data_IF_446694549051
#
_entry.id   IF_446694549051
#
_cell.length_a   1.000
_cell.length_b   1.000
_cell.length_c   1.000
_cell.angle_alpha   90.00
_cell.angle_beta   90.00
_cell.angle_gamma   90.00
#
_symmetry.space_group_name_H-M   'P 1'
#
loop_
_entity.id
_entity.type
_entity.pdbx_description
1 polymer ?
#
# COMPACT_ATOMS: atom_id res chain seq x y z
N UNK A 1 23.71 5.65 -21.41
CA UNK A 1 24.29 5.54 -20.11
C UNK A 1 24.11 4.28 -19.45
N UNK A 2 24.93 3.20 -19.31
CA UNK A 2 24.49 1.73 -17.98
C UNK A 2 24.20 2.34 -16.83
N UNK A 3 22.76 2.22 -16.59
CA UNK A 3 22.71 2.60 -15.12
C UNK A 3 23.01 0.75 -14.36
N UNK A 4 24.59 1.14 -14.04
CA UNK A 4 25.11 0.05 -13.36
C UNK A 4 24.82 0.52 -11.57
N UNK A 5 23.29 -0.26 -10.86
CA UNK A 5 23.23 -0.38 -9.73
C UNK A 5 23.89 0.76 -9.12
N UNK A 6 23.38 2.26 -8.53
CA UNK A 6 23.21 3.22 -8.06
C UNK A 6 23.48 3.26 -6.33
N UNK A 7 23.24 1.89 -5.99
CA UNK A 7 23.62 1.26 -4.59
C UNK A 7 24.38 0.22 -4.62
N UNK A 8 25.13 0.39 -3.30
CA UNK A 8 26.33 -0.51 -2.70
C UNK A 8 27.52 -0.14 -4.04
N UNK A 9 27.73 0.68 -3.93
CA UNK A 9 29.21 0.47 -4.80
C UNK A 9 30.37 0.69 -4.43
N UNK A 10 31.07 -0.37 -4.07
CA UNK A 10 31.95 -0.37 -3.60
C UNK A 10 33.19 0.82 -4.13
N UNK A 11 34.03 1.47 -3.48
CA UNK A 11 34.61 2.29 -3.97
C UNK A 11 36.48 1.65 -3.93
N UNK A 12 36.40 1.04 -5.51
CA UNK A 12 38.25 0.41 -5.45
C UNK A 12 38.91 1.66 -5.73
N UNK A 13 39.91 1.69 -4.99
CA UNK A 13 41.25 2.63 -6.02
C UNK A 13 41.53 1.68 -7.30
N UNK A 14 41.23 2.04 -8.53
CA UNK A 14 42.05 1.66 -9.64
C UNK A 14 43.22 2.17 -10.15
N UNK A 15 43.85 1.63 -11.00
CA UNK A 15 44.85 2.56 -11.21
C UNK A 15 44.58 2.86 -12.75
N UNK A 16 45.37 3.86 -13.41
CA UNK A 16 45.29 5.00 -14.29
C UNK A 16 44.82 3.91 -15.56
N UNK A 17 45.65 2.73 -15.86
CA UNK A 17 45.74 1.94 -16.92
C UNK A 17 44.03 1.21 -16.94
N UNK A 18 43.74 0.96 -15.65
CA UNK A 18 42.94 -0.15 -15.53
C UNK A 18 41.44 0.90 -15.61
N UNK A 19 41.43 2.01 -15.16
CA UNK A 19 40.26 3.36 -15.48
C UNK A 19 40.33 3.21 -17.04
N UNK A 20 41.36 3.65 -17.74
CA UNK A 20 41.51 4.18 -19.16
C UNK A 20 40.85 2.50 -20.01
N UNK A 21 41.75 1.14 -19.69
CA UNK A 21 40.88 0.32 -19.86
C UNK A 21 39.60 -0.32 -20.09
N UNK A 22 38.54 0.35 -18.54
CA UNK A 22 37.39 0.23 -18.44
C UNK A 22 36.86 1.88 -19.37
N UNK A 23 36.94 2.73 -19.59
CA UNK A 23 37.03 3.77 -20.17
C UNK A 23 36.20 3.65 -21.60
N UNK A 24 37.44 3.02 -22.22
CA UNK A 24 37.44 2.23 -23.87
C UNK A 24 36.35 1.41 -24.20
N UNK A 25 36.23 0.22 -23.19
CA UNK A 25 35.40 -0.66 -22.99
C UNK A 25 34.06 -0.04 -22.88
N UNK A 26 33.51 0.91 -22.14
CA UNK A 26 32.34 1.94 -22.04
C UNK A 26 31.78 1.89 -22.85
N UNK A 27 32.83 3.16 -23.67
CA UNK A 27 32.65 3.60 -25.20
C UNK A 27 32.09 3.06 -26.23
N UNK A 28 32.53 1.89 -26.37
CA UNK A 28 32.34 0.67 -27.63
C UNK A 28 31.07 0.21 -27.05
N UNK A 29 30.81 -0.47 -25.62
CA UNK A 29 29.85 -0.76 -25.14
C UNK A 29 28.17 0.10 -25.52
N UNK A 30 29.01 1.47 -25.44
CA UNK A 30 27.96 2.51 -25.65
C UNK A 30 27.80 3.17 -26.67
N UNK A 31 28.71 2.74 -27.58
CA UNK A 31 28.08 3.14 -29.13
C UNK A 31 27.19 1.92 -29.36
N UNK A 32 27.15 0.72 -29.20
CA UNK A 32 26.47 -0.56 -29.66
C UNK A 32 25.09 0.00 -29.05
N UNK A 33 25.41 0.50 -28.14
CA UNK A 33 23.60 0.58 -26.96
C UNK A 33 23.00 1.76 -28.07
N UNK A 34 23.73 2.62 -28.26
CA UNK A 34 23.43 3.83 -28.60
C UNK A 34 22.25 2.90 -30.56
N UNK A 35 23.54 2.52 -30.91
CA UNK A 35 22.69 1.73 -32.42
C UNK A 35 22.02 1.24 -32.35
N UNK A 36 21.84 0.28 -31.29
CA UNK A 36 20.44 -0.36 -31.06
C UNK A 36 19.65 -0.04 -30.75
N UNK A 37 19.68 1.12 -30.37
CA UNK A 37 18.33 1.56 -29.62
C UNK A 37 17.77 3.14 -30.74
N UNK A 38 18.75 3.61 -31.82
CA UNK A 38 18.18 4.32 -32.41
C UNK A 38 17.31 3.54 -33.96
N UNK A 39 18.02 2.07 -33.70
CA UNK A 39 17.14 1.42 -34.76
C UNK A 39 16.10 0.65 -34.01
N UNK A 40 15.99 0.65 -32.64
CA UNK A 40 14.63 0.36 -32.28
C UNK A 40 13.51 1.48 -32.34
N UNK A 41 13.82 2.63 -32.00
CA UNK A 41 12.97 3.87 -32.58
C UNK A 41 12.84 3.92 -33.82
N UNK A 42 13.61 3.97 -35.07
CA UNK A 42 13.65 4.52 -35.89
C UNK A 42 11.93 2.93 -36.87
N UNK A 43 12.26 1.80 -36.05
CA UNK A 43 11.08 0.81 -36.09
C UNK A 43 9.65 1.38 -35.52
N UNK A 44 9.78 1.65 -34.34
CA UNK A 44 8.78 2.06 -33.77
C UNK A 44 8.20 3.32 -34.58
N UNK A 45 8.99 3.89 -35.06
CA UNK A 45 7.98 5.26 -36.13
C UNK A 45 7.82 5.33 -37.26
N UNK A 46 8.19 3.99 -37.92
CA UNK A 46 7.91 3.40 -39.27
C UNK A 46 6.76 2.56 -38.96
N UNK A 47 6.32 2.00 -37.57
CA UNK A 47 5.40 1.54 -37.37
C UNK A 47 5.74 -0.01 -37.31
N UNK A 48 6.76 -0.60 -37.52
CA UNK A 48 7.02 -2.21 -37.60
C UNK A 48 6.57 -2.74 -36.55
N UNK A 49 6.22 -3.83 -36.51
CA UNK A 49 5.53 -4.59 -35.81
C UNK A 49 5.66 -5.78 -35.33
N UNK A 50 7.10 -6.22 -35.13
CA UNK A 50 7.84 -7.88 -35.71
C UNK A 50 8.65 -8.30 -34.91
N UNK A 51 8.96 -10.03 -34.96
CA UNK A 51 9.74 -10.42 -34.00
C UNK A 51 10.85 -10.25 -33.89
N UNK A 52 11.35 -9.32 -34.95
CA UNK A 52 12.88 -8.83 -34.73
C UNK A 52 13.14 -7.57 -34.09
N UNK A 53 11.74 -6.02 -33.75
CA UNK A 53 12.04 -5.76 -33.27
C UNK A 53 11.68 -6.28 -31.79
N UNK A 54 11.11 -6.91 -31.56
CA UNK A 54 11.24 -8.19 -29.89
C UNK A 54 12.57 -8.67 -29.66
N UNK A 55 13.47 -9.09 -30.39
CA UNK A 55 14.97 -9.38 -30.70
C UNK A 55 15.96 -8.44 -30.09
N UNK A 56 15.80 -7.29 -30.84
CA UNK A 56 16.21 -5.94 -30.59
C UNK A 56 15.87 -5.20 -29.09
N UNK A 57 14.76 -5.15 -29.01
CA UNK A 57 14.52 -4.70 -27.46
C UNK A 57 14.96 -5.76 -26.87
N UNK A 58 15.24 -7.08 -26.49
CA UNK A 58 15.59 -7.82 -25.75
C UNK A 58 17.19 -7.73 -25.30
N UNK A 59 17.83 -6.99 -26.56
CA UNK A 59 19.33 -6.79 -26.82
C UNK A 59 20.08 -5.81 -25.83
N UNK A 60 18.85 -4.98 -25.77
CA UNK A 60 19.09 -3.85 -25.05
C UNK A 60 18.32 -3.86 -23.52
N UNK A 61 17.35 -4.45 -22.99
CA UNK A 61 16.36 -4.86 -22.07
C UNK A 61 16.80 -5.63 -21.08
N UNK A 62 18.03 -6.29 -21.39
CA UNK A 62 18.51 -7.64 -20.77
C UNK A 62 19.75 -7.19 -20.04
N UNK A 63 20.23 -5.66 -20.42
CA UNK A 63 21.36 -4.96 -19.84
C UNK A 63 20.85 -4.07 -18.80
N UNK A 64 19.69 -3.02 -19.37
CA UNK A 64 19.04 -2.50 -18.65
C UNK A 64 17.28 -2.20 -18.57
N UNK A 65 17.04 -3.24 -17.85
CA UNK A 65 15.56 -3.42 -17.83
C UNK A 65 14.93 -2.10 -17.66
N UNK A 66 15.56 -1.10 -16.99
CA UNK A 66 14.58 0.43 -16.75
C UNK A 66 14.41 1.13 -17.72
N UNK A 67 14.46 1.29 -18.99
CA UNK A 67 13.84 1.65 -19.95
C UNK A 67 12.51 1.54 -20.47
N UNK A 68 11.48 2.07 -19.76
CA UNK A 68 9.94 1.61 -19.93
C UNK A 68 9.50 1.87 -21.15
N UNK A 69 10.04 2.94 -21.99
CA UNK A 69 9.86 2.81 -23.71
C UNK A 69 9.98 1.85 -24.47
N UNK A 70 10.49 1.09 -24.06
CA UNK A 70 10.92 -0.53 -24.84
C UNK A 70 10.25 -1.26 -24.52
N UNK A 71 9.61 -1.58 -23.23
CA UNK A 71 8.87 -1.89 -22.79
C UNK A 71 7.40 -1.71 -23.31
N UNK A 72 6.73 -0.65 -23.41
CA UNK A 72 5.99 -0.20 -23.96
C UNK A 72 5.59 -0.59 -25.49
N UNK A 73 6.78 -0.51 -26.62
CA UNK A 73 7.14 -0.97 -27.81
C UNK A 73 6.98 -2.42 -27.91
N UNK A 74 7.29 -3.30 -26.38
CA UNK A 74 6.82 -4.25 -26.45
C UNK A 74 5.47 -4.81 -26.76
N UNK A 75 4.92 -4.22 -26.11
CA UNK A 75 3.11 -4.54 -25.27
C UNK A 75 2.53 -3.77 -27.24
N UNK A 76 2.70 -3.10 -27.51
CA UNK A 76 2.60 -2.48 -29.04
C UNK A 76 2.75 -3.76 -29.90
N UNK A 77 3.79 -4.21 -30.11
CA UNK A 77 3.91 -6.09 -30.62
C UNK A 77 3.57 -6.58 -30.42
N UNK A 78 3.22 -7.24 -29.19
CA UNK A 78 2.47 -8.24 -28.87
C UNK A 78 0.48 -7.83 -28.92
N UNK A 79 0.34 -7.20 -29.14
CA UNK A 79 -1.15 -6.22 -29.16
C UNK A 79 -1.41 -6.25 -30.65
N UNK A 80 -0.20 -5.97 -31.58
CA UNK A 80 0.04 -6.67 -33.49
C UNK A 80 -0.12 -7.55 -33.26
N UNK A 81 0.91 -8.22 -33.19
CA UNK A 81 0.59 -9.85 -33.66
C UNK A 81 -0.33 -11.02 -33.08
N UNK A 82 -1.02 -10.60 -31.78
CA UNK A 82 -1.92 -11.70 -31.58
C UNK A 82 -3.12 -11.71 -32.14
N UNK A 83 -3.51 -10.39 -33.03
CA UNK A 83 -4.76 -10.21 -33.94
C UNK A 83 -4.43 -11.09 -35.51
N UNK A 84 -3.13 -11.83 -35.68
CA UNK A 84 -3.10 -12.54 -37.03
C UNK A 84 -2.21 -14.09 -36.74
N UNK A 85 -1.74 -13.91 -35.47
CA UNK A 85 -1.47 -15.51 -35.07
C UNK A 85 -2.24 -16.39 -34.58
N UNK A 86 -2.51 -17.38 -33.99
CA UNK A 86 -3.10 -18.55 -33.53
C UNK A 86 -2.72 -18.42 -31.99
N UNK A 87 -3.90 -19.02 -30.85
CA UNK A 87 -3.91 -19.24 -30.05
C UNK A 87 -2.86 -20.08 -29.58
N UNK A 88 -2.13 -21.00 -30.34
CA UNK A 88 -0.87 -21.88 -29.51
C UNK A 88 0.28 -21.00 -30.01
N UNK A 89 0.44 -20.49 -31.01
CA UNK A 89 1.75 -19.42 -31.33
C UNK A 89 2.10 -18.26 -30.69
N UNK A 90 0.29 -17.56 -30.21
CA UNK A 90 0.53 -16.74 -28.90
C UNK A 90 1.13 -17.30 -27.67
N UNK A 91 0.84 -18.06 -27.12
CA UNK A 91 1.25 -19.04 -25.95
C UNK A 91 2.50 -19.33 -26.03
N UNK A 92 3.08 -20.11 -26.91
CA UNK A 92 4.30 -19.67 -27.48
C UNK A 92 5.31 -18.63 -27.17
N UNK A 93 4.83 -17.82 -27.72
CA UNK A 93 5.62 -16.50 -27.98
C UNK A 93 5.73 -16.02 -26.18
N UNK A 94 4.42 -15.88 -25.40
CA UNK A 94 4.06 -15.25 -23.82
C UNK A 94 5.28 -16.50 -23.00
N UNK A 95 5.20 -17.42 -23.17
CA UNK A 95 6.00 -18.39 -22.44
C UNK A 95 7.52 -18.07 -22.70
N UNK A 96 8.01 -17.56 -24.24
CA UNK A 96 9.17 -17.51 -24.16
C UNK A 96 9.57 -15.56 -23.53
N UNK A 97 8.53 -14.65 -23.27
CA UNK A 97 8.39 -13.71 -23.15
C UNK A 97 9.18 -13.99 -21.73
N UNK A 98 8.29 -14.87 -20.68
CA UNK A 98 8.12 -14.76 -19.72
C UNK A 98 9.12 -15.53 -19.42
N UNK A 99 10.31 -15.93 -20.19
CA UNK A 99 11.70 -16.55 -19.87
C UNK A 99 12.66 -15.27 -20.05
N UNK A 100 12.07 -14.65 -20.73
CA UNK A 100 13.16 -13.50 -21.34
C UNK A 100 13.26 -12.36 -20.12
N UNK A 101 11.96 -12.16 -19.37
CA UNK A 101 11.60 -11.59 -18.26
C UNK A 101 12.43 -12.08 -16.70
N UNK A 102 12.41 -13.08 -16.79
CA UNK A 102 12.88 -13.64 -15.67
C UNK A 102 14.58 -13.59 -15.85
N UNK A 103 14.85 -13.70 -17.11
CA UNK A 103 16.65 -13.38 -17.55
C UNK A 103 16.28 -11.52 -16.63
N UNK A 104 15.61 -10.99 -16.95
CA UNK A 104 15.78 -9.72 -16.82
C UNK A 104 16.23 -9.29 -15.05
N UNK A 105 14.95 -10.15 -14.80
CA UNK A 105 14.50 -10.01 -13.04
C UNK A 105 15.76 -10.52 -12.46
N UNK A 106 16.50 -11.66 -13.18
CA UNK A 106 17.69 -12.01 -12.52
C UNK A 106 18.90 -10.76 -12.24
N UNK A 107 19.08 -10.26 -13.54
CA UNK A 107 20.04 -9.20 -14.01
C UNK A 107 19.25 -7.68 -12.83
N UNK A 108 18.22 -7.65 -12.90
CA UNK A 108 17.68 -6.20 -12.08
C UNK A 108 16.45 -6.98 -11.22
N UNK A 109 16.09 -7.22 -10.26
CA UNK A 109 15.23 -7.76 -9.38
C UNK A 109 14.40 -7.05 -8.56
N UNK A 110 14.81 -5.43 -8.55
CA UNK A 110 13.86 -4.54 -8.15
C UNK A 110 13.51 -3.50 -10.01
N UNK A 111 13.87 -4.21 -10.79
CA UNK A 111 13.14 -3.44 -12.13
C UNK A 111 11.47 -3.00 -12.13
N UNK A 112 10.89 -1.62 -12.10
CA UNK A 112 9.56 -1.85 -11.99
C UNK A 112 9.25 -1.91 -13.52
N UNK A 113 9.66 -1.94 -14.95
CA UNK A 113 9.10 -1.72 -15.90
C UNK A 113 9.15 -3.70 -16.06
N UNK A 114 10.15 -4.73 -15.78
CA UNK A 114 10.09 -6.53 -15.79
C UNK A 114 8.79 -6.92 -15.27
N UNK A 115 8.93 -6.07 -13.71
CA UNK A 115 7.48 -6.68 -12.76
C UNK A 115 6.17 -6.43 -13.85
N UNK A 116 6.11 -4.66 -13.86
CA UNK A 116 5.13 -4.74 -14.64
C UNK A 116 4.50 -5.46 -15.96
N UNK A 117 5.54 -5.35 -16.54
CA UNK A 117 5.83 -6.32 -18.33
C UNK A 117 5.01 -7.11 -17.77
N UNK A 118 5.90 -8.04 -16.81
CA UNK A 118 4.99 -9.49 -16.36
C UNK A 118 4.05 -9.36 -16.09
N UNK A 119 3.44 -8.83 -15.28
CA UNK A 119 1.92 -8.55 -15.06
C UNK A 119 1.27 -8.38 -16.38
N UNK A 120 1.55 -7.90 -17.28
CA UNK A 120 1.21 -7.40 -19.05
C UNK A 120 1.01 -8.94 -19.14
N UNK A 121 2.03 -9.53 -19.36
CA UNK A 121 1.80 -11.33 -20.30
C UNK A 121 1.14 -11.51 -19.63
N UNK A 122 1.00 -11.81 -17.68
CA UNK A 122 0.11 -12.62 -17.77
C UNK A 122 -1.62 -12.39 -17.47
N UNK A 123 -1.73 -11.28 -17.49
CA UNK A 123 -3.19 -11.04 -17.82
C UNK A 123 -3.59 -11.01 -19.18
N UNK A 124 -2.90 -11.20 -20.78
CA UNK A 124 -2.94 -11.38 -22.14
C UNK A 124 -2.84 -12.90 -22.22
N UNK A 125 -2.12 -13.59 -21.46
CA UNK A 125 -2.03 -15.08 -21.62
C UNK A 125 -2.96 -15.86 -21.91
N UNK A 126 -3.81 -16.36 -22.84
CA UNK A 126 -4.83 -17.13 -22.58
C UNK A 126 -4.66 -18.45 -21.20
N UNK A 127 -4.02 -19.17 -20.85
CA UNK A 127 -4.20 -20.03 -19.87
C UNK A 127 -2.47 -19.95 -19.22
N UNK A 128 -2.75 -18.77 -18.14
CA UNK A 128 -1.77 -18.47 -17.08
C UNK A 128 -1.51 -19.65 -16.44
N UNK A 129 -0.43 -19.67 -15.64
CA UNK A 129 0.06 -20.87 -15.39
C UNK A 129 0.44 -19.83 -14.37
N UNK A 130 -0.43 -19.89 -12.73
CA UNK A 130 -0.36 -19.33 -11.75
C UNK A 130 0.78 -20.13 -10.69
N UNK A 131 0.97 -21.87 -10.71
CA UNK A 131 1.91 -22.65 -9.77
C UNK A 131 3.02 -21.74 -10.00
N UNK A 132 3.45 -21.64 -11.79
CA UNK A 132 4.65 -21.55 -11.97
C UNK A 132 4.87 -20.21 -11.48
N UNK A 133 4.35 -18.89 -11.33
CA UNK A 133 4.76 -17.63 -10.95
C UNK A 133 4.64 -17.50 -9.49
N UNK A 134 3.95 -18.48 -8.42
CA UNK A 134 4.03 -18.81 -7.07
C UNK A 134 5.16 -19.11 -6.71
N UNK A 135 6.08 -20.41 -7.48
CA UNK A 135 6.95 -21.07 -7.64
C UNK A 135 8.51 -19.98 -8.09
N UNK A 136 7.70 -19.35 -8.68
CA UNK A 136 8.72 -17.61 -9.07
C UNK A 136 9.06 -16.92 -7.82
N UNK A 137 7.87 -16.87 -7.15
CA UNK A 137 7.52 -15.68 -6.57
C UNK A 137 8.71 -16.33 -4.95
N UNK A 138 8.51 -17.57 -5.13
CA UNK A 138 9.23 -18.16 -3.68
C UNK A 138 10.62 -17.97 -3.97
N UNK A 139 11.11 -18.04 -5.13
CA UNK A 139 12.64 -18.59 -5.39
C UNK A 139 12.84 -16.61 -5.16
N UNK A 140 12.63 -15.67 -5.80
CA UNK A 140 12.73 -14.66 -5.69
C UNK A 140 12.75 -14.07 -4.62
N UNK A 141 11.80 -14.54 -3.51
CA UNK A 141 11.85 -14.52 -2.04
C UNK A 141 12.60 -14.84 -0.96
N UNK A 142 13.12 -16.19 -1.32
CA UNK A 142 14.11 -16.52 -0.50
C UNK A 142 15.35 -15.90 -1.17
N UNK A 143 15.41 -15.39 -1.89
CA UNK A 143 16.96 -14.37 -2.23
C UNK A 143 17.13 -12.80 -1.45
N UNK A 144 15.97 -12.48 -2.23
CA UNK A 144 15.77 -11.02 -0.74
C UNK A 144 14.44 -11.29 -0.53
N UNK A 145 13.63 -11.52 0.57
CA UNK A 145 12.63 -11.73 1.53
C UNK A 145 12.31 -10.39 1.08
N UNK A 146 12.72 -9.41 1.69
CA UNK A 146 12.52 -7.84 1.58
C UNK A 146 12.10 -7.39 0.21
N UNK A 147 12.12 -8.45 -0.90
CA UNK A 147 11.73 -7.64 -2.08
C UNK A 147 10.71 -7.10 -2.72
N UNK A 148 9.75 -5.87 -2.13
CA UNK A 148 8.32 -5.84 -2.35
C UNK A 148 7.89 -5.93 -3.45
N UNK A 149 8.47 -5.43 -4.32
CA UNK A 149 8.23 -5.44 -6.13
C UNK A 149 7.71 -7.15 -6.54
N UNK A 150 8.32 -8.39 -5.67
CA UNK A 150 7.91 -9.72 -5.52
C UNK A 150 6.90 -9.72 -4.71
N UNK A 151 6.61 -9.26 -3.52
CA UNK A 151 5.34 -9.49 -2.67
C UNK A 151 4.54 -8.82 -3.42
N UNK A 152 4.29 -7.27 -4.18
CA UNK A 152 3.15 -6.79 -5.11
C UNK A 152 3.01 -7.81 -6.12
N UNK A 153 3.40 -8.44 -6.73
CA UNK A 153 3.44 -9.37 -7.93
C UNK A 153 2.81 -10.99 -7.48
N UNK A 154 3.29 -11.18 -6.05
CA UNK A 154 2.48 -12.32 -5.28
C UNK A 154 1.12 -12.03 -5.49
N UNK A 155 0.97 -11.04 -4.47
CA UNK A 155 -0.38 -10.58 -4.51
C UNK A 155 -1.43 -10.20 -5.71
N UNK A 156 -0.70 -9.58 -6.71
CA UNK A 156 -1.16 -9.85 -7.98
C UNK A 156 -1.62 -11.18 -8.58
N UNK A 157 -0.65 -11.83 -8.35
CA UNK A 157 -0.98 -13.53 -8.82
C UNK A 157 -2.40 -14.07 -8.07
N UNK A 158 -2.46 -13.82 -6.80
CA UNK A 158 -3.28 -14.47 -5.73
C UNK A 158 -4.55 -13.92 -6.38
N UNK A 159 -4.56 -12.47 -6.66
CA UNK A 159 -5.68 -11.86 -6.80
C UNK A 159 -6.36 -12.31 -8.24
N UNK A 160 -5.61 -12.93 -9.28
CA UNK A 160 -6.09 -13.25 -10.33
C UNK A 160 -6.73 -14.86 -10.59
N UNK A 161 -5.79 -15.55 -9.12
CA UNK A 161 -6.23 -16.78 -9.30
C UNK A 161 -7.06 -17.53 -8.66
N UNK A 162 -7.25 -18.97 -8.29
CA UNK A 162 -7.92 -19.28 -7.22
C UNK A 162 -7.68 -20.01 -5.63
N UNK A 163 -6.05 -19.47 -5.48
CA UNK A 163 -5.33 -19.55 -4.45
C UNK A 163 -6.22 -18.59 -3.12
N UNK A 164 -6.32 -19.51 -2.06
CA UNK A 164 -6.97 -19.39 -0.89
C UNK A 164 -6.64 -18.24 -0.20
N UNK A 165 -7.24 -16.97 0.11
CA UNK A 165 -6.13 -16.39 1.19
C UNK A 165 -5.86 -17.04 2.73
N UNK A 166 -5.84 -17.63 2.73
CA UNK A 166 -5.39 -19.30 4.27
C UNK A 166 -4.18 -19.50 3.75
N UNK A 167 -3.99 -20.00 2.65
CA UNK A 167 -3.03 -20.49 1.99
C UNK A 167 -1.61 -19.57 1.88
N UNK A 168 -2.39 -18.30 1.56
CA UNK A 168 -1.20 -16.86 1.96
C UNK A 168 -1.07 -16.69 3.33
N UNK A 169 -1.47 -16.96 4.27
CA UNK A 169 -1.80 -16.99 5.84
C UNK A 169 -0.53 -17.84 6.16
N UNK A 170 -1.28 -18.59 5.75
CA UNK A 170 0.54 -20.23 5.67
C UNK A 170 1.46 -19.86 5.60
N UNK A 171 1.76 -19.35 4.39
CA UNK A 171 2.70 -18.77 3.50
C UNK A 171 3.76 -17.89 4.32
N UNK A 172 2.67 -16.63 4.74
CA UNK A 172 3.66 -16.07 5.72
C UNK A 172 4.03 -16.23 7.09
N UNK A 173 3.34 -16.91 7.51
CA UNK A 173 3.82 -18.18 8.97
C UNK A 173 5.08 -18.43 8.76
N UNK A 174 5.10 -19.40 7.62
CA UNK A 174 6.31 -19.72 7.02
C UNK A 174 7.69 -18.72 6.89
N UNK A 175 6.99 -18.17 6.40
CA UNK A 175 8.40 -17.00 6.28
C UNK A 175 8.70 -16.36 7.74
N UNK A 176 7.57 -16.00 8.54
CA UNK A 176 8.05 -15.41 9.96
C UNK A 176 8.82 -16.75 10.47
N UNK A 177 8.63 -17.92 10.74
CA UNK A 177 9.24 -19.04 11.43
C UNK A 177 10.42 -18.77 10.53
N UNK A 178 10.89 -18.87 9.37
CA UNK A 178 12.31 -18.94 8.93
C UNK A 178 12.66 -17.64 9.37
N UNK A 179 12.41 -16.81 9.22
CA UNK A 179 12.83 -15.24 9.85
C UNK A 179 11.97 -14.33 10.62
N UNK A 180 11.50 -14.08 11.83
CA UNK A 180 10.90 -13.19 12.28
C UNK A 180 11.28 -11.54 12.13
N UNK A 181 12.46 -11.02 11.59
CA UNK A 181 12.69 -9.91 10.88
C UNK A 181 12.15 -9.64 9.62
N UNK A 182 10.97 -10.57 9.42
CA UNK A 182 10.87 -9.95 7.93
C UNK A 182 9.32 -9.65 8.26
N UNK A 183 9.63 -7.87 7.92
CA UNK A 183 8.79 -7.19 7.94
C UNK A 183 7.26 -7.48 6.95
N UNK A 184 8.19 -7.70 5.48
CA UNK A 184 7.41 -8.18 4.15
C UNK A 184 5.95 -9.31 4.89
N UNK A 185 6.44 -9.99 5.24
CA UNK A 185 5.57 -11.12 6.30
C UNK A 185 4.27 -10.70 6.88
N UNK A 186 4.93 -9.77 8.10
CA UNK A 186 3.96 -9.28 8.72
C UNK A 186 3.34 -8.42 8.98
N UNK A 187 3.72 -7.31 7.48
CA UNK A 187 2.96 -6.36 7.09
C UNK A 187 1.70 -7.03 5.73
N UNK A 188 2.01 -8.28 5.76
CA UNK A 188 1.07 -8.82 4.54
C UNK A 188 0.05 -9.75 5.28
N UNK A 189 0.67 -10.22 6.39
CA UNK A 189 -0.55 -10.96 7.55
C UNK A 189 -1.48 -9.84 7.93
N UNK A 190 -0.72 -8.68 8.34
CA UNK A 190 -1.73 -7.48 8.34
C UNK A 190 -2.44 -6.96 7.45
N UNK A 191 -2.56 -7.32 6.63
CA UNK A 191 -3.67 -7.32 5.03
C UNK A 191 -4.64 -8.29 4.95
N UNK A 192 -4.11 -9.76 5.31
CA UNK A 192 -5.05 -11.22 5.15
C UNK A 192 -5.62 -11.07 6.44
N UNK A 193 -5.40 -10.56 7.67
CA UNK A 193 -6.27 -11.37 8.50
C UNK A 193 -8.05 -10.77 9.16
N UNK A 194 -7.86 -9.56 7.96
CA UNK A 194 -9.27 -8.50 8.48
C UNK A 194 -9.98 -9.25 7.17
N UNK A 195 -10.06 -9.63 6.36
CA UNK A 195 -10.56 -10.30 5.37
C UNK A 195 -11.07 -11.70 5.27
N UNK A 196 -10.43 -12.21 6.52
CA UNK A 196 -10.74 -13.71 6.52
C UNK A 196 -11.68 -14.00 8.68
N UNK A 197 -10.99 -13.00 9.30
CA UNK A 197 -11.37 -12.99 10.56
C UNK A 197 -12.12 -11.85 10.93
N UNK A 198 -12.91 -10.91 10.23
CA UNK A 198 -13.04 -9.45 10.48
C UNK A 198 -14.44 -9.80 11.70
N UNK A 199 -14.27 -9.37 12.70
CA UNK A 199 -15.17 -9.60 13.94
C UNK A 199 -16.71 -9.04 13.40
N UNK A 200 -17.46 -9.99 13.44
CA UNK A 200 -18.94 -9.76 12.59
C UNK A 200 -19.84 -8.70 12.96
N UNK A 201 -19.94 -8.02 14.16
CA UNK A 201 -20.37 -7.13 14.73
C UNK A 201 -19.71 -6.15 16.04
N UNK A 202 -19.53 -4.75 16.40
CA UNK A 202 -19.35 -3.98 17.12
C UNK A 202 -17.95 -4.20 18.01
N UNK A 203 -17.33 -4.85 17.49
CA UNK A 203 -15.92 -5.02 18.07
C UNK A 203 -14.89 -4.01 17.82
N UNK A 204 -14.30 -3.33 18.96
CA UNK A 204 -13.00 -2.32 18.23
C UNK A 204 -11.64 -2.55 17.61
N UNK A 205 -11.65 -3.84 17.99
CA UNK A 205 -10.49 -4.58 17.40
C UNK A 205 -10.31 -5.02 16.30
N UNK A 206 -11.71 -4.98 15.20
CA UNK A 206 -11.53 -5.44 14.21
C UNK A 206 -10.99 -6.89 13.42
N UNK A 207 -10.87 -7.88 14.38
CA UNK A 207 -10.45 -8.67 14.19
C UNK A 207 -10.92 -9.79 15.25
N UNK A 208 -11.26 -11.17 14.95
CA UNK A 208 -12.16 -11.77 15.73
C UNK A 208 -10.88 -12.10 17.10
N UNK A 209 -11.53 -12.29 18.49
CA UNK A 209 -10.92 -12.33 20.02
C UNK A 209 -9.99 -13.30 19.59
N UNK A 210 -9.95 -14.60 19.18
CA UNK A 210 -9.35 -15.69 19.40
C UNK A 210 -8.47 -15.61 18.54
N UNK A 211 -8.63 -14.93 17.12
CA UNK A 211 -7.45 -14.78 16.41
C UNK A 211 -6.33 -13.28 16.92
N UNK A 212 -7.12 -12.70 17.47
CA UNK A 212 -5.86 -11.51 18.27
C UNK A 212 -5.07 -12.07 18.90
N UNK A 213 -6.07 -13.20 20.18
CA UNK A 213 -5.05 -13.79 21.00
C UNK A 213 -4.13 -14.52 20.58
N UNK A 214 -4.11 -15.25 19.15
CA UNK A 214 -3.35 -16.23 18.23
C UNK A 214 -2.18 -15.66 17.69
N UNK A 215 -2.28 -14.61 17.18
CA UNK A 215 -1.23 -13.09 16.73
C UNK A 215 -0.49 -12.59 18.01
N UNK A 216 -0.94 -12.36 19.00
CA UNK A 216 -0.14 -11.63 19.92
C UNK A 216 0.72 -12.71 20.67
N UNK A 217 0.36 -14.05 20.81
CA UNK A 217 1.18 -15.29 21.12
C UNK A 217 2.39 -15.45 19.61
N UNK A 218 2.34 -15.38 18.81
CA UNK A 218 2.77 -15.24 17.74
C UNK A 218 4.29 -13.97 17.83
N UNK A 219 3.36 -13.14 17.66
CA UNK A 219 4.22 -11.51 17.65
C UNK A 219 5.20 -11.38 19.44
N UNK A 220 4.95 -12.35 20.36
CA UNK A 220 5.57 -12.24 21.80
C UNK A 220 6.65 -13.17 21.30
N UNK A 221 6.36 -13.94 20.94
CA UNK A 221 7.40 -15.40 20.65
C UNK A 221 8.61 -14.37 19.62
N UNK A 222 7.97 -13.52 18.78
CA UNK A 222 9.09 -13.30 17.54
C UNK A 222 9.91 -12.34 18.55
N UNK A 223 9.63 -11.20 19.08
CA UNK A 223 10.35 -9.87 19.87
C UNK A 223 10.65 -10.44 21.05
N UNK A 224 10.46 -11.39 21.79
CA UNK A 224 11.48 -12.33 23.09
C UNK A 224 12.28 -13.06 22.68
N UNK A 225 12.01 -13.55 21.13
CA UNK A 225 13.42 -14.22 20.42
C UNK A 225 14.39 -13.05 20.06
N UNK A 226 14.05 -12.06 19.08
CA UNK A 226 14.88 -10.77 18.96
C UNK A 226 14.36 -9.50 19.48
N UNK A 227 14.46 -8.89 20.90
CA UNK A 227 14.01 -7.62 21.06
C UNK A 227 14.44 -6.56 20.31
N UNK A 228 15.37 -6.68 19.59
CA UNK A 228 15.99 -5.12 18.62
C UNK A 228 15.10 -5.09 17.43
N UNK A 229 14.80 -7.03 16.98
CA UNK A 229 13.75 -6.79 16.03
C UNK A 229 12.63 -6.04 16.14
N UNK A 230 12.48 -4.70 15.18
CA UNK A 230 11.34 -3.83 15.07
C UNK A 230 10.14 -3.88 14.39
N UNK A 231 10.48 -5.29 13.28
CA UNK A 231 9.01 -5.54 12.59
C UNK A 231 8.39 -6.26 13.64
N UNK A 232 8.42 -7.21 14.63
CA UNK A 232 7.65 -7.93 15.49
C UNK A 232 6.81 -6.85 16.18
N UNK A 233 7.59 -5.36 16.76
CA UNK A 233 6.93 -4.39 17.80
C UNK A 233 6.01 -3.45 16.94
N UNK A 234 6.52 -3.09 15.18
CA UNK A 234 5.37 -2.81 14.64
C UNK A 234 4.32 -3.20 14.53
N UNK A 235 4.35 -4.52 14.34
CA UNK A 235 3.20 -5.51 14.65
C UNK A 235 2.43 -5.70 15.35
N UNK A 236 3.21 -5.75 16.10
CA UNK A 236 2.62 -5.66 18.18
C UNK A 236 1.79 -4.77 17.89
N UNK A 237 2.31 -3.47 18.30
CA UNK A 237 1.47 -2.07 17.70
C UNK A 237 0.59 -2.20 17.12
N UNK A 238 0.39 -2.11 15.57
CA UNK A 238 -0.64 -2.34 14.98
C UNK A 238 -1.77 -3.27 15.18
N UNK A 239 -1.64 -4.44 16.19
CA UNK A 239 -2.70 -5.70 17.02
C UNK A 239 -2.89 -4.93 17.92
N UNK A 240 -2.74 -3.79 18.66
CA UNK A 240 -3.21 -3.22 20.22
C UNK A 240 -4.13 -1.69 19.54
N UNK A 241 -3.37 -1.37 18.24
CA UNK A 241 -4.32 0.03 17.59
C UNK A 241 -5.33 -0.08 17.09
N UNK A 242 -6.24 -0.93 17.08
CA UNK A 242 -7.28 -1.78 16.14
C UNK A 242 -8.68 -0.45 15.92
N UNK A 243 -8.55 0.19 17.38
CA UNK A 243 -9.63 0.64 17.07
C UNK A 243 -9.86 2.06 15.89
N UNK A 244 -10.76 1.53 15.21
CA UNK A 244 -11.27 3.10 14.20
C UNK A 244 -11.99 3.50 14.71
N UNK A 245 -11.52 4.94 15.43
CA UNK A 245 -11.70 6.11 15.87
C UNK A 245 -13.46 6.08 15.16
N UNK A 246 -14.38 6.02 15.22
CA UNK A 246 -15.38 6.42 14.45
C UNK A 246 -15.76 8.26 14.80
N UNK A 247 -15.56 8.97 13.50
CA UNK A 247 -15.90 10.07 13.65
C UNK A 247 -17.41 10.21 14.41
N UNK A 248 -17.07 11.01 15.72
CA UNK A 248 -18.20 10.88 16.56
C UNK A 248 -18.42 12.58 17.08
N UNK A 249 -19.71 13.27 16.88
CA UNK A 249 -19.69 13.98 17.70
C UNK A 249 -20.36 14.19 19.03
N UNK A 250 -18.61 14.86 19.88
CA UNK A 250 -18.57 14.33 21.31
C UNK A 250 -19.46 15.35 22.35
N UNK A 251 -19.07 16.20 21.89
CA UNK A 251 -20.03 17.76 23.06
C UNK A 251 -20.59 18.71 22.09
N UNK A 252 -21.82 18.98 22.52
CA UNK A 252 -22.78 20.17 22.05
C UNK A 252 -22.49 21.55 23.17
N UNK A 253 -22.22 22.24 23.62
CA UNK A 253 -22.43 23.65 24.52
C UNK A 253 -22.92 24.85 23.93
N UNK A 254 -23.53 25.12 24.66
CA UNK A 254 -24.13 26.35 24.68
C UNK A 254 -23.72 27.59 25.77
N UNK A 255 -22.60 28.91 25.60
CA UNK A 255 -22.14 29.59 26.20
C UNK A 255 -23.21 30.67 26.50
N UNK A 256 -24.43 30.72 26.85
CA UNK A 256 -25.77 32.14 27.10
C UNK A 256 -24.76 33.38 26.96
N UNK A 257 -24.30 33.55 28.28
CA UNK A 257 -23.41 34.71 28.18
C UNK A 257 -22.96 35.41 27.02
N UNK A 258 -22.39 34.56 25.82
CA UNK A 258 -21.90 34.97 24.79
C UNK A 258 -22.45 34.67 23.16
N UNK A 259 -23.33 34.21 23.72
CA UNK A 259 -24.25 33.18 21.95
C UNK A 259 -23.71 32.69 21.66
N UNK A 260 -22.84 31.68 22.33
CA UNK A 260 -22.13 30.82 21.60
C UNK A 260 -22.37 29.57 21.66
N UNK A 261 -22.64 28.83 20.60
CA UNK A 261 -22.96 27.56 20.35
C UNK A 261 -21.38 26.69 19.89
N UNK A 262 -20.88 25.54 20.69
CA UNK A 262 -20.01 25.07 19.94
C UNK A 262 -19.93 23.45 20.16
N UNK A 263 -19.69 23.18 19.05
CA UNK A 263 -18.89 21.65 18.65
C UNK A 263 -18.11 21.02 18.92
N UNK A 264 -18.02 19.66 19.22
CA UNK A 264 -16.19 19.27 19.57
C UNK A 264 -16.49 18.01 18.79
N UNK A 265 -15.80 17.64 17.98
CA UNK A 265 -15.79 16.32 17.51
C UNK A 265 -14.53 15.42 18.20
N UNK A 266 -14.69 13.63 17.67
CA UNK A 266 -13.54 12.75 17.88
C UNK A 266 -12.32 12.97 17.19
N UNK A 267 -12.69 13.63 15.58
CA UNK A 267 -11.56 14.36 14.85
C UNK A 267 -11.94 15.40 14.12
N UNK A 268 -11.01 15.92 13.49
CA UNK A 268 -10.93 17.03 12.77
C UNK A 268 -12.07 17.06 11.84
N UNK A 269 -13.47 17.72 11.54
CA UNK A 269 -13.82 17.76 10.36
C UNK A 269 -13.69 19.31 9.82
N UNK A 270 -15.03 18.77 8.71
CA UNK A 270 -14.90 20.17 7.70
C UNK A 270 -16.86 21.02 8.01
N UNK A 271 -17.05 21.63 8.64
CA UNK A 271 -18.38 22.06 8.38
C UNK A 271 -18.79 22.18 6.86
N UNK A 272 -20.01 21.88 5.91
CA UNK A 272 -20.35 22.34 4.90
C UNK A 272 -21.62 22.99 5.14
N UNK A 273 -22.66 22.02 5.67
CA UNK A 273 -24.12 22.36 5.39
C UNK A 273 -24.50 22.51 6.65
N UNK A 274 -25.60 23.59 7.43
CA UNK A 274 -26.40 23.38 8.52
C UNK A 274 -27.78 23.61 8.18
N UNK A 275 -28.89 22.77 9.41
CA UNK A 275 -30.09 23.00 8.78
C UNK A 275 -31.02 24.05 10.17
N UNK A 276 -31.56 24.78 10.13
CA UNK A 276 -32.17 25.15 11.33
C UNK A 276 -33.65 24.71 11.37
N UNK A 277 -34.00 24.88 12.43
CA UNK A 277 -35.70 24.57 11.96
C UNK A 277 -36.86 25.82 12.09
N UNK A 278 -35.98 27.06 12.00
CA UNK A 278 -36.86 28.59 11.63
C UNK A 278 -37.12 28.45 10.42
N UNK A 279 -38.32 28.92 10.06
CA UNK A 279 -38.96 29.69 8.87
C UNK A 279 -38.01 30.76 7.91
N UNK A 280 -37.14 31.39 8.82
CA UNK A 280 -36.42 32.39 8.46
C UNK A 280 -34.75 31.60 8.30
N UNK A 281 -33.96 31.74 7.18
CA UNK A 281 -32.69 31.19 6.68
C UNK A 281 -32.01 32.26 7.34
N UNK A 282 -31.45 32.37 8.24
CA UNK A 282 -30.44 32.71 9.36
C UNK A 282 -29.55 31.81 8.76
N UNK A 283 -28.20 32.12 8.20
CA UNK A 283 -27.03 31.58 8.27
C UNK A 283 -26.46 31.11 9.24
N UNK A 284 -26.30 29.99 9.64
CA UNK A 284 -24.95 29.51 11.18
C UNK A 284 -23.92 29.49 10.40
N UNK A 285 -23.19 30.98 10.84
CA UNK A 285 -21.88 31.12 10.47
C UNK A 285 -21.00 30.19 11.46
N UNK A 286 -20.30 28.88 10.95
CA UNK A 286 -19.39 28.18 11.69
C UNK A 286 -18.13 28.98 11.39
N UNK A 287 -17.36 28.68 12.50
CA UNK A 287 -15.67 29.02 12.39
C UNK A 287 -15.17 28.24 13.01
N UNK A 288 -13.99 27.45 13.11
CA UNK A 288 -12.88 26.93 13.80
C UNK A 288 -12.07 28.29 14.68
N UNK A 289 -12.30 28.09 16.36
CA UNK A 289 -11.15 29.19 16.90
C UNK A 289 -9.78 28.81 16.27
N UNK A 290 -9.14 28.49 16.16
CA UNK A 290 -8.01 27.89 15.60
C UNK A 290 -7.46 28.75 13.53
N UNK A 291 -8.79 28.91 12.91
CA UNK A 291 -9.24 29.21 11.75
C UNK A 291 -8.79 28.33 10.89
N UNK A 292 -8.86 27.22 10.80
CA UNK A 292 -8.37 25.92 10.21
C UNK A 292 -9.67 25.58 9.48
N UNK A 293 -9.25 24.92 8.37
CA UNK A 293 -10.58 24.63 7.38
C UNK A 293 -10.90 23.40 7.93
N UNK A 294 -10.26 22.29 8.54
CA UNK A 294 -10.61 21.39 9.38
C UNK A 294 -10.17 21.35 11.28
N UNK A 295 -11.11 21.30 11.92
CA UNK A 295 -10.89 21.71 13.10
C UNK A 295 -11.81 20.42 13.82
N UNK A 296 -11.24 20.19 14.88
CA UNK A 296 -12.23 19.13 16.09
C UNK A 296 -13.59 20.07 16.81
N UNK A 297 -12.46 21.25 16.77
CA UNK A 297 -13.99 22.10 17.52
C UNK A 297 -14.34 23.20 16.56
N UNK A 298 -15.77 23.46 16.52
CA UNK A 298 -16.50 24.94 15.56
C UNK A 298 -17.56 25.23 16.55
N UNK A 299 -17.51 26.59 16.12
CA UNK A 299 -18.22 27.67 16.94
C UNK A 299 -19.16 28.32 16.26
N UNK A 300 -20.55 28.37 16.39
CA UNK A 300 -21.15 29.38 15.61
C UNK A 300 -21.75 30.26 16.87
N UNK A 301 -22.27 31.65 16.23
CA UNK A 301 -22.74 32.60 17.15
C UNK A 301 -24.21 32.49 17.33
N UNK A 302 -24.73 32.45 18.43
CA UNK A 302 -26.51 31.64 18.41
C UNK A 302 -27.48 32.85 18.22
N UNK A 303 -27.77 32.31 17.01
CA UNK A 303 -29.28 33.48 16.71
C UNK A 303 -30.56 32.11 16.37
N UNK A 304 -30.38 31.54 16.22
CA UNK A 304 -31.51 30.38 15.93
C UNK A 304 -31.25 29.12 16.66
N UNK A 305 -31.99 28.02 16.95
CA UNK A 305 -31.88 26.02 17.09
C UNK A 305 -31.30 26.25 15.65
N UNK A 306 -29.73 25.34 16.03
CA UNK A 306 -29.33 24.47 15.30
C UNK A 306 -30.16 23.35 15.05
N UNK A 307 -30.60 22.40 14.09
CA UNK A 307 -30.79 21.28 14.39
C UNK A 307 -30.00 19.95 14.02
N UNK A 308 -29.29 20.37 12.67
CA UNK A 308 -28.46 19.20 12.19
C UNK A 308 -27.18 20.10 11.66
N UNK A 309 -25.92 18.85 11.95
CA UNK A 309 -25.07 20.07 11.17
C UNK A 309 -24.53 18.68 10.51
N UNK A 310 -24.18 19.41 8.54
CA UNK A 310 -23.44 18.01 7.95
C UNK A 310 -21.82 18.50 7.54
N UNK A 311 -21.10 17.26 8.37
CA UNK A 311 -19.08 17.55 8.27
C UNK A 311 -18.94 16.98 7.12
N UNK A 312 -17.56 17.17 6.50
CA UNK A 312 -16.60 16.60 5.73
C UNK A 312 -15.43 16.26 6.74
N UNK A 313 -15.23 14.91 6.46
CA UNK A 313 -14.04 14.23 7.33
C UNK A 313 -13.42 13.55 5.82
N UNK A 314 -12.27 13.65 5.44
CA UNK A 314 -11.28 12.99 4.22
C UNK A 314 -12.42 13.47 3.18
N UNK A 315 -12.68 12.31 2.95
CA UNK A 315 -13.78 11.76 1.48
C UNK A 315 -14.67 11.48 1.74
N UNK A 316 -15.32 11.51 3.26
CA UNK A 316 -16.82 11.27 3.33
C UNK A 316 -17.63 12.33 4.21
N UNK A 317 -18.97 12.28 4.09
CA UNK A 317 -19.66 13.01 4.63
C UNK A 317 -20.63 12.54 5.68
N UNK A 318 -21.13 13.57 6.90
CA UNK A 318 -21.62 12.82 7.73
C UNK A 318 -22.37 13.67 8.25
N UNK A 319 -23.95 13.35 8.61
CA UNK A 319 -25.03 14.36 9.24
C UNK A 319 -25.07 13.69 10.61
N UNK A 320 -25.14 14.91 11.49
CA UNK A 320 -25.10 14.85 12.75
C UNK A 320 -26.53 15.70 13.23
N UNK A 321 -27.16 14.77 13.89
CA UNK A 321 -28.73 15.58 14.68
C UNK A 321 -28.17 16.21 15.78
N UNK A 322 -28.25 17.78 16.39
CA UNK A 322 -28.30 18.30 17.52
C UNK A 322 -29.70 17.74 18.09
N UNK A 323 -30.19 16.63 18.75
CA UNK A 323 -31.41 16.95 19.53
C UNK A 323 -31.55 17.93 20.81
N UNK A 324 -32.12 18.90 20.44
CA UNK A 324 -32.74 20.04 21.42
C UNK A 324 -31.58 20.01 23.23
N UNK A 325 -30.95 20.87 22.97
CA UNK A 325 -30.72 21.61 24.08
C UNK A 325 -32.19 21.72 24.92
N UNK A 326 -31.29 20.80 25.97
CA UNK A 326 -32.09 21.03 27.80
C UNK A 326 -31.27 20.10 28.01
N UNK A 327 -30.18 19.94 28.95
CA UNK A 327 -30.49 19.87 30.34
C UNK A 327 -28.98 20.02 30.72
N UNK A 328 -28.21 21.24 30.99
CA UNK A 328 -26.46 21.09 31.42
C UNK A 328 -26.14 20.28 32.88
N UNK A 329 -27.50 20.18 33.56
CA UNK A 329 -27.05 19.38 34.72
C UNK A 329 -27.14 17.84 34.69
N UNK A 330 -27.68 17.01 33.49
CA UNK A 330 -28.05 15.55 33.36
C UNK A 330 -26.75 15.24 32.70
N UNK A 331 -25.51 15.81 32.08
CA UNK A 331 -23.98 15.70 31.43
C UNK A 331 -22.83 15.46 32.37
N UNK A 332 -23.20 16.42 33.50
CA UNK A 332 -22.09 16.45 34.36
C UNK A 332 -21.69 15.10 35.26
N UNK A 333 -22.49 14.40 35.85
CA UNK A 333 -22.94 13.35 36.14
C UNK A 333 -22.27 11.98 35.43
N UNK A 334 -22.68 12.12 33.70
CA UNK A 334 -22.29 11.00 33.17
C UNK A 334 -20.79 10.99 32.83
N UNK A 335 -20.17 12.09 32.67
CA UNK A 335 -18.54 12.66 32.23
C UNK A 335 -17.94 11.89 33.77
N UNK A 336 -18.31 12.26 34.97
CA UNK A 336 -17.29 11.85 36.02
C UNK A 336 -17.26 9.86 35.82
N UNK A 337 -18.06 9.17 35.41
CA UNK A 337 -18.00 8.10 35.58
C UNK A 337 -17.01 7.49 34.53
N UNK A 338 -16.43 8.07 33.32
CA UNK A 338 -15.92 7.59 32.28
C UNK A 338 -14.21 7.70 32.74
N UNK A 339 -14.10 8.53 33.34
CA UNK A 339 -12.59 8.85 33.73
C UNK A 339 -11.89 8.01 35.04
N UNK A 340 -12.93 7.56 35.48
CA UNK A 340 -12.39 6.62 36.68
C UNK A 340 -12.16 5.33 36.35
N UNK A 341 -11.01 4.71 35.95
CA UNK A 341 -10.56 3.07 36.49
C UNK A 341 -9.91 3.01 35.11
N UNK A 342 -8.62 3.94 34.78
CA UNK A 342 -7.59 3.31 34.35
C UNK A 342 -6.79 2.79 35.36
N UNK A 343 -7.29 1.75 36.14
CA UNK A 343 -6.24 1.16 37.01
C UNK A 343 -4.92 0.85 36.45
N UNK A 344 -3.66 1.29 36.53
CA UNK A 344 -2.27 0.80 36.18
C UNK A 344 -2.08 -0.41 36.90
N UNK A 345 -2.16 -1.22 35.73
CA UNK A 345 -1.52 -2.77 35.88
C UNK A 345 -0.03 -2.40 36.63
N UNK A 346 0.10 -1.86 37.37
CA UNK A 346 1.85 -2.47 38.35
C UNK A 346 2.00 -3.84 38.26
N UNK A 347 2.33 -4.04 37.03
CA UNK A 347 3.31 -5.45 37.35
C UNK A 347 4.20 -5.49 38.65
N UNK A 348 4.09 -6.12 39.59
CA UNK A 348 4.67 -6.49 40.60
C UNK A 348 6.04 -7.74 40.46
N UNK A 349 6.83 -7.66 39.62
CA UNK A 349 7.91 -8.81 39.52
C UNK A 349 8.13 -9.46 40.90
N UNK A 350 7.75 -10.33 41.44
CA UNK A 350 8.46 -10.56 42.54
C UNK A 350 9.58 -11.68 42.04
N UNK A 351 10.85 -11.13 42.26
CA UNK A 351 12.15 -11.43 41.96
C UNK A 351 11.67 -13.88 42.50
#
# INVERSE_FOLDING_TARGET
>A
MSQQTKHGRLKVKTTEEQEEAKRIERLKKQKLYQAATDKIFAKRAAGEYDVEALKLTSGVLSKNPDVYTLWNYRKEIFNFLQKSVSSDELLAMFSDELTFLEECLKYNPKSYGSWEHRCYVMTHTPKPDWERELSLCNAFLSYDERNFHCWDYRRFIIKQSNVKPEDELKFTFEKIASNFSNYSSWHYRSKLLPQLFSAETNHSSGLQQSTLLEEMELVQNAFFTDPNDQSAWFYHRWLLGRVENSLELLNIDELLDKSLMVLTFSMPVKVIETTSSSSVDLPFNWFSPSNERFSPVWCSVTGDRCTSVKVKHKLQEYQFTLTDVVDAQARSMKLYFRFATFNYFTYKASL
#
